data_IF_990600033872
#
_entry.id   IF_990600033872
#
_cell.length_a   1.000
_cell.length_b   1.000
_cell.length_c   1.000
_cell.angle_alpha   90.00
_cell.angle_beta   90.00
_cell.angle_gamma   90.00
#
_symmetry.space_group_name_H-M   'P 1'
#
loop_
_entity.id
_entity.type
_entity.pdbx_description
1 polymer ?
#
# COMPACT_ATOMS: atom_id res chain seq x y z
N UNK A 1 -6.24 -18.14 14.69
CA UNK A 1 -7.01 -16.62 14.04
C UNK A 1 -6.55 -15.73 15.59
N UNK A 2 -6.33 -14.76 16.07
CA UNK A 2 -6.01 -14.24 16.94
C UNK A 2 -7.64 -14.27 17.68
N UNK A 3 -7.54 -14.24 18.48
CA UNK A 3 -8.92 -14.27 19.96
C UNK A 3 -8.77 -12.96 20.43
N UNK A 4 -9.85 -11.90 20.86
CA UNK A 4 -10.04 -11.18 21.28
C UNK A 4 -9.92 -10.76 22.80
N UNK A 5 -9.18 -10.53 23.66
CA UNK A 5 -9.87 -11.04 25.34
C UNK A 5 -10.67 -9.58 25.44
N UNK A 6 -11.60 -10.09 26.06
CA UNK A 6 -12.55 -9.27 26.85
C UNK A 6 -12.16 -7.43 26.86
N UNK A 7 -11.00 -7.13 27.75
CA UNK A 7 -10.46 -6.30 27.73
C UNK A 7 -10.09 -5.26 26.53
N UNK A 8 -9.93 -5.53 25.65
CA UNK A 8 -9.58 -4.92 24.48
C UNK A 8 -10.53 -4.74 23.34
N UNK A 9 -11.44 -5.56 23.78
CA UNK A 9 -12.86 -5.07 22.81
C UNK A 9 -13.40 -3.82 22.80
N UNK A 10 -13.38 -2.63 23.68
CA UNK A 10 -13.24 -1.65 23.28
C UNK A 10 -12.47 -0.60 22.20
N UNK A 11 -11.51 -1.42 21.87
CA UNK A 11 -10.61 -1.02 20.89
C UNK A 11 -10.46 -1.24 19.59
N UNK A 12 -11.95 -2.18 19.50
CA UNK A 12 -12.39 -2.93 17.98
C UNK A 12 -14.20 -2.27 17.58
N UNK A 13 -13.97 -0.98 18.57
CA UNK A 13 -15.38 -0.25 18.49
C UNK A 13 -15.64 0.70 17.87
N UNK A 14 -14.83 1.47 17.31
CA UNK A 14 -14.62 2.42 15.91
C UNK A 14 -16.01 2.59 15.11
N UNK A 15 -16.84 3.23 14.66
CA UNK A 15 -17.64 3.38 13.83
C UNK A 15 -16.77 2.33 12.43
N UNK A 16 -17.46 2.36 11.57
CA UNK A 16 -17.43 1.98 10.39
C UNK A 16 -17.33 3.34 8.96
N UNK A 17 -16.42 3.55 9.04
CA UNK A 17 -15.96 4.36 8.26
C UNK A 17 -15.09 4.55 6.97
N UNK A 18 -15.66 4.92 5.76
CA UNK A 18 -15.39 4.40 4.61
C UNK A 18 -13.79 5.04 4.36
N UNK A 19 -13.45 4.17 3.23
CA UNK A 19 -11.99 4.33 3.41
C UNK A 19 -12.06 5.92 2.26
N UNK A 20 -11.14 6.57 2.65
CA UNK A 20 -10.43 7.96 2.34
C UNK A 20 -10.16 7.75 1.02
N UNK A 21 -9.53 6.89 0.35
CA UNK A 21 -8.36 6.76 -0.93
C UNK A 21 -9.52 5.17 -1.64
N UNK A 22 -10.73 5.33 -2.63
CA UNK A 22 -11.68 4.39 -2.94
C UNK A 22 -10.22 3.22 -3.71
N UNK A 23 -10.18 2.02 -3.14
CA UNK A 23 -9.29 1.07 -3.88
C UNK A 23 -8.95 0.79 -5.32
N UNK A 24 -10.25 0.75 -6.12
CA UNK A 24 -10.06 1.01 -7.37
C UNK A 24 -9.15 2.57 -8.04
N UNK A 25 -9.06 3.30 -7.37
CA UNK A 25 -9.15 4.58 -7.33
C UNK A 25 -7.01 4.39 -7.29
N UNK A 26 -6.85 3.76 -6.80
CA UNK A 26 -5.38 3.58 -5.83
C UNK A 26 -5.01 2.45 -6.61
N UNK A 27 -5.26 1.48 -7.46
CA UNK A 27 -5.06 0.02 -8.48
C UNK A 27 -4.35 1.37 -9.99
N UNK A 28 -6.20 1.99 -10.10
CA UNK A 28 -5.58 3.02 -11.55
C UNK A 28 -3.99 3.66 -11.15
N UNK A 29 -3.95 4.51 -10.13
CA UNK A 29 -2.66 5.14 -9.87
C UNK A 29 -1.59 3.97 -9.56
N UNK A 30 -1.35 2.87 -9.11
CA UNK A 30 0.00 2.54 -9.00
C UNK A 30 -0.20 1.66 -10.55
N UNK A 31 -1.03 1.29 -11.81
CA UNK A 31 -0.83 0.90 -12.52
C UNK A 31 -0.02 2.05 -13.85
N UNK A 32 -1.29 3.32 -13.17
CA UNK A 32 -0.79 3.97 -14.89
C UNK A 32 0.20 4.95 -14.88
N UNK A 33 0.71 5.47 -13.61
CA UNK A 33 1.49 6.17 -12.59
C UNK A 33 3.15 5.87 -13.54
N UNK A 34 3.37 4.65 -13.35
CA UNK A 34 4.36 4.18 -13.46
C UNK A 34 5.06 4.11 -14.87
N UNK A 35 3.88 3.02 -15.82
CA UNK A 35 3.92 2.83 -17.13
C UNK A 35 3.74 3.83 -17.57
N UNK A 36 3.44 5.57 -17.75
CA UNK A 36 3.16 6.44 -18.17
C UNK A 36 4.11 7.24 -17.88
N UNK A 37 5.33 7.10 -16.53
CA UNK A 37 6.55 7.97 -16.28
C UNK A 37 7.30 6.90 -17.34
N UNK A 38 7.24 5.30 -17.35
CA UNK A 38 8.48 4.97 -18.53
C UNK A 38 7.77 5.32 -19.64
N UNK A 39 6.43 5.38 -20.52
CA UNK A 39 6.55 6.21 -21.87
C UNK A 39 7.04 6.80 -22.22
N UNK A 40 7.00 8.22 -21.25
CA UNK A 40 7.26 9.60 -21.44
C UNK A 40 9.09 9.74 -21.56
N UNK A 41 9.78 8.55 -20.60
CA UNK A 41 11.02 8.57 -20.61
C UNK A 41 11.54 8.01 -21.99
N UNK A 42 10.72 6.82 -22.39
CA UNK A 42 11.32 6.23 -24.10
C UNK A 42 11.16 7.39 -25.19
N UNK A 43 10.16 8.07 -25.12
CA UNK A 43 9.93 9.05 -26.09
C UNK A 43 11.00 10.35 -25.96
N UNK A 44 11.53 10.59 -24.76
CA UNK A 44 12.67 11.71 -24.60
C UNK A 44 13.88 11.19 -25.31
N UNK A 45 14.39 10.02 -24.60
CA UNK A 45 15.33 9.49 -24.56
C UNK A 45 16.00 8.08 -25.93
N UNK A 46 14.78 8.41 -26.79
CA UNK A 46 14.74 7.35 -27.70
C UNK A 46 15.09 6.77 -27.26
N UNK A 47 14.42 5.82 -26.35
CA UNK A 47 14.39 3.87 -25.79
C UNK A 47 14.74 2.80 -26.67
N UNK A 48 14.64 1.56 -26.40
CA UNK A 48 14.51 0.50 -27.21
C UNK A 48 13.45 -0.14 -27.07
N UNK A 49 12.73 -0.95 -27.55
CA UNK A 49 11.91 -1.63 -27.54
C UNK A 49 11.72 -2.49 -26.12
N UNK A 50 13.14 -3.35 -25.79
CA UNK A 50 13.35 -3.95 -25.13
C UNK A 50 13.33 -3.70 -23.69
N UNK A 51 13.57 -2.57 -23.25
CA UNK A 51 13.50 -1.55 -22.89
C UNK A 51 12.35 -1.45 -22.05
N UNK A 52 11.34 -1.17 -22.80
CA UNK A 52 9.81 -1.08 -22.06
C UNK A 52 9.45 -2.28 -21.71
N UNK A 53 9.78 -3.80 -23.16
CA UNK A 53 9.01 -4.76 -22.22
C UNK A 53 9.60 -5.20 -20.73
N UNK A 54 11.14 -4.72 -21.00
CA UNK A 54 11.72 -5.29 -19.95
C UNK A 54 10.89 -4.78 -18.25
N UNK A 55 10.73 -3.49 -18.56
CA UNK A 55 10.31 -2.64 -17.36
C UNK A 55 8.84 -3.01 -17.33
N UNK A 56 7.61 -3.43 -18.17
CA UNK A 56 6.44 -3.33 -17.91
C UNK A 56 6.47 -5.00 -17.70
N UNK A 57 7.26 -5.75 -17.67
CA UNK A 57 7.48 -7.11 -16.62
C UNK A 57 8.00 -7.21 -15.77
N UNK A 58 9.51 -6.29 -15.11
CA UNK A 58 9.32 -6.13 -13.88
C UNK A 58 8.61 -5.67 -13.02
N UNK A 59 7.48 -4.38 -13.17
CA UNK A 59 6.67 -4.18 -12.13
C UNK A 59 5.45 -4.74 -12.13
N UNK A 60 4.84 -5.42 -13.43
CA UNK A 60 3.78 -6.35 -13.35
C UNK A 60 4.32 -7.81 -12.24
N UNK A 61 5.45 -7.99 -12.44
CA UNK A 61 6.37 -9.29 -11.41
C UNK A 61 6.22 -8.30 -9.68
N UNK A 62 6.55 -7.17 -9.50
CA UNK A 62 7.08 -6.60 -8.51
C UNK A 62 5.31 -6.71 -7.62
N UNK A 63 4.60 -5.91 -8.66
CA UNK A 63 3.49 -5.99 -7.88
C UNK A 63 2.31 -7.79 -7.93
N UNK A 64 2.63 -8.20 -8.76
CA UNK A 64 2.57 -9.75 -7.98
C UNK A 64 2.71 -10.52 -7.16
N UNK A 65 4.28 -10.05 -6.72
CA UNK A 65 5.22 -11.03 -5.87
C UNK A 65 4.39 -10.11 -4.36
N UNK A 66 4.42 -8.96 -4.23
CA UNK A 66 3.74 -7.82 -3.16
C UNK A 66 2.70 -8.40 -2.70
N UNK A 67 1.82 -8.53 -3.79
CA UNK A 67 -0.40 -8.71 -4.10
C UNK A 67 -0.18 -10.48 -2.98
N UNK A 68 0.83 -11.32 -3.35
CA UNK A 68 1.07 -12.92 -2.70
C UNK A 68 1.46 -12.42 -1.41
N UNK A 69 2.69 -11.80 -1.18
CA UNK A 69 3.32 -11.80 -0.31
C UNK A 69 2.43 -10.98 1.09
N UNK A 70 1.83 -9.98 0.77
CA UNK A 70 0.78 -9.17 1.40
C UNK A 70 -0.22 -9.88 1.89
N UNK A 71 -1.02 -10.99 0.84
CA UNK A 71 -1.93 -11.84 1.12
C UNK A 71 -1.99 -12.86 2.17
N UNK A 72 -0.45 -13.45 1.78
CA UNK A 72 -0.37 -14.79 2.99
C UNK A 72 -0.05 -14.12 4.29
N UNK A 73 0.26 -12.57 4.57
CA UNK A 73 0.55 -12.33 6.15
C UNK A 73 -0.69 -11.76 6.41
N UNK A 74 -1.17 -11.31 5.60
CA UNK A 74 -2.74 -10.49 6.20
C UNK A 74 -3.53 -12.23 6.80
N UNK A 75 -3.80 -13.45 6.03
CA UNK A 75 -4.02 -14.35 6.69
C UNK A 75 -3.05 -15.10 8.08
N UNK A 76 -2.01 -15.21 7.50
CA UNK A 76 -1.12 -15.79 8.70
C UNK A 76 -1.02 -14.85 10.06
N UNK A 77 -1.16 -13.52 10.03
CA UNK A 77 -1.59 -12.13 11.24
C UNK A 77 -2.81 -12.26 11.88
N UNK A 78 -3.86 -12.37 11.12
CA UNK A 78 -5.18 -11.89 11.23
C UNK A 78 -5.52 -10.92 11.95
N UNK A 79 -4.77 -9.76 11.88
CA UNK A 79 -5.03 -9.01 12.78
C UNK A 79 -6.25 -8.61 12.13
N UNK A 80 -7.18 -8.29 13.53
CA UNK A 80 -8.78 -7.75 13.60
C UNK A 80 -8.51 -6.00 13.32
N UNK A 81 -9.45 -5.29 12.49
CA UNK A 81 -9.45 -4.09 12.47
C UNK A 81 -10.53 -2.66 13.38
N UNK A 82 -10.09 -1.79 13.63
CA UNK A 82 -10.51 -1.04 15.20
C UNK A 82 -11.99 -1.07 14.77
N UNK A 83 -12.49 -1.45 13.67
CA UNK A 83 -14.16 -1.37 13.08
C UNK A 83 -14.77 -2.45 13.17
N UNK A 84 -14.17 -3.71 13.72
CA UNK A 84 -14.75 -5.40 13.77
C UNK A 84 -15.47 -5.71 14.08
N UNK A 85 -15.46 -5.18 15.44
CA UNK A 85 -17.05 -5.44 16.18
C UNK A 85 -18.58 -4.79 15.56
N UNK A 86 -18.46 -3.91 14.77
CA UNK A 86 -19.60 -2.98 14.29
C UNK A 86 -19.29 -4.10 12.51
N UNK A 87 -18.69 -4.59 11.87
CA UNK A 87 -18.36 -5.38 10.96
C UNK A 87 -19.18 -6.47 11.16
N UNK A 88 -18.99 -7.05 12.68
CA UNK A 88 -19.65 -8.99 12.86
C UNK A 88 -21.04 -8.51 13.51
N UNK A 89 -21.00 -7.76 14.44
CA UNK A 89 -22.73 -7.04 14.91
C UNK A 89 -23.35 -5.58 14.27
N UNK A 90 -23.78 -5.74 13.01
CA UNK A 90 -24.22 -4.39 12.68
C UNK A 90 -25.37 -3.98 13.56
N UNK A 91 -26.56 -4.82 13.73
CA UNK A 91 -27.62 -4.25 14.72
C UNK A 91 -27.84 -4.66 15.37
N UNK A 92 -26.71 -5.37 16.10
CA UNK A 92 -27.19 -6.34 17.70
C UNK A 92 -25.72 -5.95 18.47
N UNK A 93 -25.78 -6.47 19.85
CA UNK A 93 -24.66 -6.18 20.74
C UNK A 93 -24.09 -7.49 20.74
N UNK A 94 -23.26 -7.85 20.39
CA UNK A 94 -23.08 -9.48 20.32
C UNK A 94 -21.40 -9.69 21.11
N UNK A 95 -21.00 -10.47 22.21
CA UNK A 95 -19.99 -10.87 22.62
C UNK A 95 -19.43 -11.79 22.26
N UNK A 96 -19.73 -12.83 21.09
CA UNK A 96 -19.75 -13.90 20.80
C UNK A 96 -18.82 -13.75 19.56
N UNK A 97 -17.70 -13.43 19.18
CA UNK A 97 -17.00 -13.49 17.83
C UNK A 97 -16.68 -14.74 17.09
N UNK A 98 -17.30 -15.82 17.45
CA UNK A 98 -17.54 -17.02 16.73
C UNK A 98 -18.64 -17.08 15.33
N UNK A 99 -19.67 -16.24 16.38
CA UNK A 99 -21.33 -16.21 15.61
C UNK A 99 -21.36 -14.93 15.13
N UNK A 100 -20.81 -14.55 14.11
CA UNK A 100 -21.16 -12.92 13.75
C UNK A 100 -22.61 -13.18 12.89
N UNK A 101 -23.22 -12.00 12.85
CA UNK A 101 -23.93 -11.59 11.94
C UNK A 101 -24.22 -10.83 10.82
N UNK A 102 -23.03 -9.99 10.95
CA UNK A 102 -22.91 -9.50 9.63
C UNK A 102 -22.73 -10.20 8.34
N UNK A 103 -21.92 -9.97 7.43
CA UNK A 103 -21.81 -10.60 6.27
C UNK A 103 -20.10 -10.85 6.13
N UNK A 104 -20.26 -12.43 5.35
CA UNK A 104 -19.44 -13.10 5.86
C UNK A 104 -17.89 -12.27 4.83
N UNK A 105 -17.91 -11.37 4.00
CA UNK A 105 -17.26 -10.24 3.28
C UNK A 105 -16.19 -9.67 3.91
N UNK A 106 -17.62 -9.21 4.68
CA UNK A 106 -17.41 -7.53 5.84
C UNK A 106 -16.74 -7.99 7.17
N UNK A 107 -17.10 -9.31 7.62
CA UNK A 107 -16.25 -10.20 8.76
C UNK A 107 -14.45 -10.58 8.25
N UNK A 108 -14.62 -10.87 7.24
CA UNK A 108 -13.12 -11.80 6.73
C UNK A 108 -12.24 -10.31 6.21
N UNK A 109 -13.06 -9.75 5.73
CA UNK A 109 -11.82 -8.03 5.85
C UNK A 109 -11.86 -7.42 6.76
N UNK A 110 -12.44 -7.35 8.15
CA UNK A 110 -12.43 -6.90 9.32
C UNK A 110 -11.45 -7.42 10.29
N UNK A 111 -10.94 -8.81 9.68
CA UNK A 111 -9.65 -10.29 10.25
C UNK A 111 -8.45 -9.37 9.43
N UNK A 112 -7.89 -8.44 8.39
CA UNK A 112 -7.44 -8.44 7.36
C UNK A 112 -7.08 -7.03 7.78
N UNK A 113 -6.64 -6.85 8.82
CA UNK A 113 -5.83 -5.03 8.86
C UNK A 113 -4.50 -4.89 8.62
N UNK A 114 -3.60 -5.65 8.78
CA UNK A 114 -2.01 -5.75 8.90
C UNK A 114 -1.36 -7.09 8.03
N UNK A 115 -0.63 -6.30 7.02
CA UNK A 115 -0.28 -5.37 6.35
C UNK A 115 -1.38 -4.36 5.51
N UNK A 116 -1.07 -3.00 5.38
CA UNK A 116 -2.32 -2.32 4.61
C UNK A 116 -1.66 -2.42 2.97
N UNK A 117 -2.63 -2.80 2.46
CA UNK A 117 -2.49 -3.06 0.83
C UNK A 117 -2.25 -1.60 0.56
N UNK A 118 -2.75 -0.31 0.53
CA UNK A 118 -2.33 0.45 -0.06
C UNK A 118 -1.00 0.72 0.34
N UNK A 119 -0.24 0.63 1.43
CA UNK A 119 0.96 1.32 1.96
C UNK A 119 2.07 0.51 0.90
N UNK A 120 1.85 -0.95 1.14
CA UNK A 120 2.76 -1.52 0.47
C UNK A 120 2.94 -1.46 -1.45
N UNK A 121 1.40 -1.30 -2.33
CA UNK A 121 1.52 -1.41 -3.35
C UNK A 121 2.42 0.18 -3.61
N UNK A 122 1.90 1.72 -2.98
CA UNK A 122 2.47 2.79 -2.80
C UNK A 122 3.94 2.67 -2.97
N UNK A 123 4.71 1.22 -1.74
CA UNK A 123 5.99 1.41 -1.95
C UNK A 123 6.79 0.67 -2.88
N UNK A 124 6.15 -0.07 -3.62
CA UNK A 124 6.19 -0.96 -4.52
C UNK A 124 6.61 -0.25 -5.97
N UNK A 125 5.61 0.77 -5.83
CA UNK A 125 5.53 1.78 -7.07
C UNK A 125 7.01 2.72 -7.03
N UNK A 126 7.00 3.40 -5.75
CA UNK A 126 8.31 4.33 -5.67
C UNK A 126 9.45 3.55 -5.49
N UNK A 127 9.93 2.77 -5.21
CA UNK A 127 10.71 2.04 -4.89
C UNK A 127 11.13 1.60 -6.44
N UNK A 128 10.25 1.10 -7.13
CA UNK A 128 9.91 0.94 -8.70
C UNK A 128 10.84 2.24 -9.39
N UNK A 129 10.05 2.97 -9.41
CA UNK A 129 10.33 4.26 -9.97
C UNK A 129 11.49 4.82 -9.64
N UNK A 130 12.08 4.70 -8.49
CA UNK A 130 13.74 4.90 -7.67
C UNK A 130 15.03 4.59 -8.34
N UNK A 131 14.73 3.04 -8.78
CA UNK A 131 15.45 2.28 -9.65
C UNK A 131 15.38 2.57 -10.91
N UNK A 132 14.09 3.30 -12.18
CA UNK A 132 14.18 3.71 -12.88
C UNK A 132 14.55 4.92 -13.49
N UNK A 133 14.61 5.86 -12.52
CA UNK A 133 15.47 7.14 -12.50
C UNK A 133 16.66 6.68 -12.43
N UNK A 134 17.39 5.75 -11.41
CA UNK A 134 18.76 5.47 -11.09
C UNK A 134 19.21 4.68 -12.44
N UNK A 135 18.38 4.14 -13.35
CA UNK A 135 18.88 3.45 -14.25
C UNK A 135 19.02 4.47 -15.42
N UNK A 136 18.26 5.29 -15.38
CA UNK A 136 18.32 6.49 -16.46
C UNK A 136 19.17 7.62 -16.66
N UNK A 137 19.77 7.82 -15.08
CA UNK A 137 20.47 9.43 -14.86
C UNK A 137 21.82 8.79 -15.10
N UNK A 138 22.35 7.12 -14.98
CA UNK A 138 23.57 6.57 -15.10
C UNK A 138 24.34 7.30 -14.19
N UNK A 139 23.66 7.06 -13.15
CA UNK A 139 24.57 7.70 -11.85
C UNK A 139 25.77 7.14 -11.67
N UNK A 140 26.34 6.12 -12.10
CA UNK A 140 27.38 5.35 -11.68
C UNK A 140 28.43 5.60 -12.93
N UNK A 141 28.03 6.49 -13.79
CA UNK A 141 28.79 6.96 -15.01
C UNK A 141 29.26 8.85 -14.95
N UNK A 142 28.71 9.22 -13.96
CA UNK A 142 28.96 10.58 -14.47
C UNK A 142 29.24 11.54 -12.79
N UNK A 143 30.52 11.58 -12.64
CA UNK A 143 30.97 12.48 -11.45
C UNK A 143 30.58 13.66 -11.28
N UNK A 144 30.43 14.80 -12.26
CA UNK A 144 29.93 15.99 -11.91
C UNK A 144 28.67 16.09 -11.44
N UNK A 145 27.89 15.36 -11.48
CA UNK A 145 25.89 15.82 -11.14
C UNK A 145 25.92 14.67 -10.32
N UNK A 146 26.89 13.56 -9.57
CA UNK A 146 26.23 12.59 -9.00
C UNK A 146 25.30 12.79 -7.65
N UNK A 147 25.34 13.82 -6.95
CA UNK A 147 24.79 14.41 -5.74
C UNK A 147 23.54 14.55 -6.31
N UNK A 148 22.91 15.61 -7.28
CA UNK A 148 21.92 16.09 -7.72
C UNK A 148 21.01 14.78 -8.60
N UNK A 149 21.75 13.75 -8.94
CA UNK A 149 21.29 12.34 -9.46
C UNK A 149 20.72 11.84 -8.78
N UNK A 150 21.44 11.65 -7.30
CA UNK A 150 21.05 10.49 -6.23
C UNK A 150 19.43 11.65 -5.65
N UNK A 151 19.87 12.43 -5.41
CA UNK A 151 18.84 13.46 -5.00
C UNK A 151 17.48 13.20 -6.22
N UNK A 152 17.32 13.38 -6.99
CA UNK A 152 16.42 13.06 -8.44
C UNK A 152 15.80 11.50 -7.87
N UNK A 153 16.52 10.16 -7.47
CA UNK A 153 16.38 9.32 -7.23
C UNK A 153 15.72 8.72 -6.60
N UNK A 154 16.43 9.70 -4.93
CA UNK A 154 15.98 9.69 -3.60
C UNK A 154 14.43 10.15 -3.66
N UNK A 155 14.04 11.24 -4.43
CA UNK A 155 12.83 12.03 -3.93
C UNK A 155 11.56 11.23 -3.94
N UNK A 156 11.34 10.26 -4.75
CA UNK A 156 10.24 9.22 -5.04
C UNK A 156 9.80 8.80 -3.49
N UNK A 157 11.16 8.02 -3.14
CA UNK A 157 10.81 7.43 -1.92
C UNK A 157 11.10 8.63 -0.57
N UNK A 158 11.66 9.41 -0.67
CA UNK A 158 11.92 10.73 0.52
C UNK A 158 9.77 11.27 0.38
N UNK A 159 9.28 11.00 -0.69
CA UNK A 159 7.71 11.91 -1.06
C UNK A 159 7.29 10.76 -0.37
N UNK A 160 7.01 9.44 -0.68
CA UNK A 160 6.70 7.78 -0.22
C UNK A 160 6.61 8.19 1.56
N UNK A 161 7.71 8.76 1.90
CA UNK A 161 8.16 8.47 3.54
C UNK A 161 7.28 9.63 4.11
N UNK A 162 7.50 10.75 3.28
CA UNK A 162 6.46 12.15 3.79
C UNK A 162 5.16 11.80 4.11
N UNK A 163 4.37 11.36 2.73
CA UNK A 163 3.11 11.05 2.66
C UNK A 163 2.88 9.77 3.70
N UNK A 164 3.77 8.27 3.88
CA UNK A 164 3.35 7.99 5.12
C UNK A 164 3.56 7.98 6.45
N UNK A 165 4.33 9.42 6.66
CA UNK A 165 4.33 10.11 8.06
C UNK A 165 2.88 10.85 8.27
N UNK A 166 2.95 12.11 7.18
CA UNK A 166 1.48 12.46 7.54
C UNK A 166 0.09 11.57 7.56
N UNK A 167 0.49 10.62 6.86
CA UNK A 167 -0.72 9.80 6.92
C UNK A 167 -0.64 9.03 8.19
N UNK A 168 0.30 8.91 9.29
CA UNK A 168 0.70 8.31 10.14
C UNK A 168 0.39 9.02 11.33
N UNK A 169 0.57 10.49 11.27
CA UNK A 169 0.40 11.55 11.70
C UNK A 169 -1.17 11.80 12.37
N UNK A 170 -1.77 11.69 10.76
CA UNK A 170 -2.72 11.90 11.12
C UNK A 170 -4.01 11.10 11.40
N UNK A 171 -3.65 9.93 11.38
CA UNK A 171 -4.68 8.37 12.00
C UNK A 171 -3.92 8.27 13.19
N UNK A 172 -2.71 8.74 14.04
CA UNK A 172 -2.58 8.82 15.24
C UNK A 172 -3.32 10.25 16.11
N UNK A 173 -3.30 11.18 15.48
CA UNK A 173 -4.01 11.91 16.15
C UNK A 173 -5.75 11.87 16.32
N UNK A 174 -6.36 11.41 15.10
CA UNK A 174 -7.70 10.98 15.04
C UNK A 174 -7.75 9.69 15.95
N UNK A 175 -6.96 8.81 16.33
CA UNK A 175 -7.14 7.60 17.24
C UNK A 175 -6.63 8.23 18.66
N UNK A 176 -6.11 9.65 18.78
CA UNK A 176 -6.19 10.14 20.43
C UNK A 176 -6.88 10.98 20.54
N UNK A 177 -7.87 11.60 19.84
CA UNK A 177 -8.79 12.69 20.04
C UNK A 177 -10.24 11.84 20.16
#
# INVERSE_FOLDING_TARGET
MRQIQPEEVWLYKYPVTGSYVPSPILWCICIFFPTISFILLYIFDKGSRRDCCSAISGITLAFSINAFLTSIIKILVGRPRPDFVNRCFPNEIGTDFTKCTGSIANVHDGRRSFPSGHSSFSFVVMVFMSLLFSRRLNIWNTEHLRGLKLVACIFPILLLLVLLLVGLVTITIIIKM
#
